data_IF_015434637622
#
_entry.id   IF_015434637622
#
_cell.length_a   1.000
_cell.length_b   1.000
_cell.length_c   1.000
_cell.angle_alpha   90.00
_cell.angle_beta   90.00
_cell.angle_gamma   90.00
#
_symmetry.space_group_name_H-M   'P 1'
#
loop_
_entity.id
_entity.type
_entity.pdbx_description
1 polymer ?
#
# COMPACT_ATOMS: atom_id res chain seq x y z
N UNK A 1 26.19 29.14 8.09
CA UNK A 1 25.59 28.23 6.91
C UNK A 1 25.65 26.78 6.91
N UNK A 2 26.24 26.36 7.24
CA UNK A 2 27.02 24.47 7.31
C UNK A 2 25.94 24.07 8.66
N UNK A 3 25.43 24.89 9.42
CA UNK A 3 24.12 24.08 10.66
C UNK A 3 22.32 24.51 9.35
N UNK A 4 22.33 25.66 8.96
CA UNK A 4 21.29 25.70 8.26
C UNK A 4 21.28 24.59 7.05
N UNK A 5 22.21 24.39 6.31
CA UNK A 5 21.97 23.35 5.27
C UNK A 5 21.76 21.91 5.68
N UNK A 6 23.00 21.54 6.95
CA UNK A 6 21.91 20.38 7.38
C UNK A 6 21.01 20.25 8.42
N UNK A 7 20.08 21.52 8.42
CA UNK A 7 18.74 20.94 8.84
C UNK A 7 17.72 20.86 8.39
N UNK A 8 18.06 21.88 6.67
CA UNK A 8 17.52 21.88 5.27
C UNK A 8 17.24 20.45 4.96
N UNK A 9 18.54 19.54 4.89
CA UNK A 9 18.71 17.71 4.35
C UNK A 9 17.75 17.20 5.17
N UNK A 10 18.07 17.31 6.69
CA UNK A 10 17.31 16.49 7.74
C UNK A 10 15.60 16.51 7.37
N UNK A 11 15.29 17.89 7.46
CA UNK A 11 13.53 18.50 7.15
C UNK A 11 13.25 17.71 6.04
N UNK A 12 14.00 17.17 4.70
CA UNK A 12 13.95 16.73 3.40
C UNK A 12 13.70 15.37 3.87
N UNK A 13 14.73 14.55 4.10
CA UNK A 13 15.14 13.16 4.91
C UNK A 13 13.45 13.26 5.66
N UNK A 14 12.86 13.92 6.38
CA UNK A 14 11.92 13.25 7.52
C UNK A 14 11.07 13.80 6.25
N UNK A 15 10.36 14.51 5.52
CA UNK A 15 9.39 14.58 4.43
C UNK A 15 9.24 13.27 3.74
N UNK A 16 10.89 13.00 3.20
CA UNK A 16 10.91 11.52 2.59
C UNK A 16 10.28 10.37 2.99
N UNK A 17 11.02 10.25 4.89
CA UNK A 17 10.25 9.16 5.06
C UNK A 17 8.80 8.88 5.31
N UNK A 18 8.49 10.42 5.57
CA UNK A 18 6.98 10.26 5.80
C UNK A 18 6.30 9.78 4.83
N UNK A 19 6.58 10.29 3.59
CA UNK A 19 6.01 9.58 2.08
C UNK A 19 5.92 8.26 2.03
N UNK A 20 7.31 7.65 2.38
CA UNK A 20 7.64 6.22 2.04
C UNK A 20 7.03 5.25 3.19
N UNK A 21 6.44 6.09 4.29
CA UNK A 21 5.86 5.16 5.20
C UNK A 21 4.29 5.00 4.86
N UNK A 22 4.10 6.49 4.25
CA UNK A 22 2.70 6.45 4.27
C UNK A 22 2.37 5.68 2.78
N UNK A 23 3.12 5.37 1.83
CA UNK A 23 3.10 4.37 1.08
C UNK A 23 3.16 3.28 0.88
N UNK A 24 3.42 2.67 1.96
CA UNK A 24 3.82 1.48 2.26
C UNK A 24 2.15 1.12 3.16
N UNK A 25 1.57 2.29 3.73
CA UNK A 25 0.32 2.08 4.47
C UNK A 25 -0.74 2.07 3.79
N UNK A 26 -1.00 2.56 2.46
CA UNK A 26 -1.40 2.62 1.28
C UNK A 26 -1.74 1.09 0.73
N UNK A 27 -0.41 0.68 0.52
CA UNK A 27 0.02 -0.42 -0.19
C UNK A 27 -1.04 -1.59 0.50
N UNK A 28 -0.74 -1.71 1.90
CA UNK A 28 -1.03 -2.50 2.70
C UNK A 28 -2.54 -2.45 2.47
N UNK A 29 -3.11 -1.18 2.60
CA UNK A 29 -4.56 -0.57 3.19
C UNK A 29 -5.34 -0.81 2.13
N UNK A 30 -4.62 -0.86 0.91
CA UNK A 30 -5.60 -1.07 -0.55
C UNK A 30 -5.45 -1.97 -0.59
N UNK A 31 -4.51 -3.65 -0.03
CA UNK A 31 -4.82 -4.95 -0.60
C UNK A 31 -6.09 -5.56 0.50
N UNK A 32 -6.56 -4.26 1.54
CA UNK A 32 -7.78 -4.98 2.36
C UNK A 32 -9.06 -4.18 1.77
N UNK A 33 -8.41 -2.69 1.49
CA UNK A 33 -10.22 -2.19 0.89
C UNK A 33 -10.02 -2.59 -0.29
N UNK A 34 -9.13 -3.22 -1.47
CA UNK A 34 -10.01 -3.35 -2.66
C UNK A 34 -11.25 -4.74 -3.15
N UNK A 35 -10.08 -5.80 -2.34
CA UNK A 35 -11.50 -7.22 -2.31
C UNK A 35 -12.92 -5.95 -1.52
N UNK A 36 -12.75 -5.87 -0.26
CA UNK A 36 -14.08 -5.33 0.11
C UNK A 36 -14.56 -4.59 -0.69
N UNK A 37 -14.06 -3.53 -1.31
CA UNK A 37 -14.62 -2.73 -2.66
C UNK A 37 -14.97 -3.15 -3.87
N UNK A 38 -14.49 -4.63 -4.10
CA UNK A 38 -14.97 -5.60 -5.27
C UNK A 38 -16.19 -6.07 -5.26
N UNK A 39 -16.74 -6.77 -3.52
CA UNK A 39 -18.24 -6.78 -2.87
C UNK A 39 -18.92 -6.01 -3.52
N UNK A 40 -18.75 -4.74 -2.75
CA UNK A 40 -19.55 -3.24 -2.70
C UNK A 40 -19.93 -2.87 -3.92
N UNK A 41 -19.10 -3.00 -5.24
CA UNK A 41 -19.25 -2.57 -6.56
C UNK A 41 -20.08 -3.98 -7.54
N UNK A 42 -19.60 -4.95 -6.39
CA UNK A 42 -21.22 -6.56 -7.24
C UNK A 42 -22.39 -5.90 -6.80
N UNK A 43 -22.59 -5.76 -5.35
CA UNK A 43 -23.44 -5.67 -4.77
C UNK A 43 -24.89 -4.65 -5.07
N UNK A 44 -23.69 -3.56 -5.73
CA UNK A 44 -24.39 -2.18 -6.48
C UNK A 44 -24.76 -2.57 -8.08
N UNK A 45 -24.22 -3.33 -8.94
CA UNK A 45 -24.42 -3.91 -9.86
C UNK A 45 -25.75 -4.88 -9.81
N UNK A 46 -25.56 -5.56 -8.61
CA UNK A 46 -27.16 -6.50 -8.77
C UNK A 46 -28.15 -5.46 -8.10
N UNK A 47 -27.60 -4.45 -7.43
CA UNK A 47 -29.08 -3.28 -7.31
C UNK A 47 -29.71 -2.65 -8.59
N UNK A 48 -28.95 -2.91 -9.83
CA UNK A 48 -29.34 -2.26 -10.32
C UNK A 48 -30.50 -3.11 -11.32
N UNK A 49 -30.03 -4.28 -11.29
CA UNK A 49 -31.23 -5.10 -11.84
C UNK A 49 -32.51 -5.60 -10.47
N UNK A 50 -32.46 -4.71 -9.77
CA UNK A 50 -33.68 -4.58 -8.74
C UNK A 50 -33.44 -5.60 -7.49
N UNK A 51 -32.12 -6.48 -7.61
CA UNK A 51 -32.21 -7.46 -6.66
C UNK A 51 -31.91 -5.96 -5.15
N UNK A 52 -32.68 -6.56 -3.44
CA UNK A 52 -32.27 -6.22 -2.56
C UNK A 52 -31.08 -6.50 -2.41
N UNK A 53 -30.27 -5.65 -1.86
CA UNK A 53 -28.86 -5.35 -0.79
C UNK A 53 -28.54 -5.87 -0.06
N UNK A 54 -29.31 -7.13 0.64
CA UNK A 54 -28.88 -8.43 1.66
C UNK A 54 -28.91 -9.56 0.95
N UNK A 55 -29.54 -9.92 -0.63
CA UNK A 55 -29.56 -11.04 -0.99
C UNK A 55 -28.25 -10.55 -2.01
N UNK A 56 -28.11 -9.60 -2.43
CA UNK A 56 -26.96 -9.30 -3.26
C UNK A 56 -25.26 -8.71 -2.24
N UNK A 57 -25.55 -9.08 -1.38
CA UNK A 57 -24.24 -9.33 -0.71
C UNK A 57 -24.29 -10.77 -0.31
N UNK A 58 -25.27 -11.54 -0.01
CA UNK A 58 -25.03 -13.22 0.00
C UNK A 58 -24.59 -13.91 -1.19
N UNK A 59 -24.48 -13.56 -2.53
CA UNK A 59 -24.01 -13.94 -3.50
C UNK A 59 -22.58 -13.10 -3.69
N UNK A 60 -22.36 -11.78 -3.37
CA UNK A 60 -21.09 -10.81 -3.90
C UNK A 60 -20.66 -11.41 -2.89
N UNK A 61 -20.03 -11.91 -1.52
CA UNK A 61 -19.31 -12.20 -0.71
C UNK A 61 -18.57 -13.57 -1.15
N UNK A 62 -19.20 -14.70 -1.49
CA UNK A 62 -18.63 -15.85 -2.07
C UNK A 62 -17.96 -16.10 -2.84
N UNK A 63 -18.41 -14.84 -4.01
CA UNK A 63 -17.97 -14.32 -5.70
C UNK A 63 -16.56 -14.24 -5.26
N UNK A 64 -16.56 -13.25 -4.80
CA UNK A 64 -15.08 -11.91 -4.03
C UNK A 64 -14.48 -13.16 -3.42
N UNK A 65 -14.66 -13.99 -2.23
CA UNK A 65 -13.93 -15.33 -1.34
C UNK A 65 -13.49 -16.31 -2.10
N UNK A 66 -14.08 -16.36 -3.97
CA UNK A 66 -13.98 -17.26 -4.51
C UNK A 66 -12.22 -16.94 -5.33
N UNK A 67 -12.62 -15.53 -6.16
CA UNK A 67 -11.10 -14.80 -6.08
C UNK A 67 -10.37 -14.57 -5.65
N UNK A 68 -10.75 -14.51 -4.12
CA UNK A 68 -9.40 -14.52 -3.05
C UNK A 68 -8.94 -15.97 -2.84
N UNK A 69 -9.48 -17.25 -3.14
CA UNK A 69 -9.23 -18.40 -3.30
C UNK A 69 -8.38 -18.54 -4.09
N UNK A 70 -8.70 -18.27 -5.22
CA UNK A 70 -7.60 -18.53 -6.95
C UNK A 70 -6.48 -17.79 -6.40
N UNK A 71 -6.36 -16.11 -6.27
CA UNK A 71 -5.18 -15.68 -5.63
C UNK A 71 -4.74 -16.71 -4.65
N UNK A 72 -5.09 -16.78 -3.88
CA UNK A 72 -4.10 -18.22 -2.50
C UNK A 72 -3.54 -18.84 -3.33
N UNK A 73 -4.46 -19.63 -4.34
CA UNK A 73 -4.09 -20.99 -4.85
C UNK A 73 -2.93 -20.61 -5.56
N UNK A 74 -2.51 -19.86 -6.57
CA UNK A 74 -1.87 -19.00 -7.50
C UNK A 74 -0.71 -19.30 -6.87
N UNK A 75 0.12 -20.06 -7.33
CA UNK A 75 1.63 -20.00 -7.11
C UNK A 75 2.25 -19.41 -6.66
N UNK A 76 3.19 -18.38 -5.82
CA UNK A 76 3.89 -17.29 -6.11
C UNK A 76 3.48 -15.90 -6.43
N UNK A 77 1.78 -15.84 -6.40
CA UNK A 77 0.94 -14.25 -6.60
C UNK A 77 0.96 -13.77 -5.11
N UNK A 78 0.82 -14.81 -3.71
CA UNK A 78 0.79 -13.80 -2.72
C UNK A 78 2.53 -13.80 -2.18
N UNK A 79 3.32 -14.59 -2.64
CA UNK A 79 4.38 -14.09 -2.28
C UNK A 79 4.77 -13.12 -2.94
N UNK A 80 5.16 -12.55 -4.02
CA UNK A 80 5.15 -11.21 -4.99
C UNK A 80 4.45 -10.16 -3.85
N UNK A 81 3.50 -10.20 -3.97
CA UNK A 81 2.44 -9.44 -3.38
C UNK A 81 2.73 -8.55 -1.98
N UNK A 82 3.73 -9.97 -1.16
CA UNK A 82 4.20 -9.55 -0.09
C UNK A 82 5.72 -8.65 -0.37
N UNK A 83 6.65 -9.56 -1.50
CA UNK A 83 8.09 -8.96 -1.80
C UNK A 83 7.61 -7.79 -1.96
N UNK A 84 7.01 -7.55 -3.30
CA UNK A 84 6.78 -5.86 -3.19
C UNK A 84 6.33 -5.23 -2.03
N UNK A 85 5.77 -5.36 -1.08
CA UNK A 85 5.66 -4.48 0.13
C UNK A 85 6.72 -4.30 1.08
N UNK A 86 7.94 -5.62 1.28
CA UNK A 86 8.94 -5.50 1.60
C UNK A 86 10.21 -4.72 0.94
N UNK A 87 9.72 -4.36 -0.68
CA UNK A 87 11.16 -3.71 -1.30
C UNK A 87 10.62 -2.60 -1.53
N UNK A 88 9.05 -1.38 -1.12
CA UNK A 88 9.16 -0.50 -0.59
C UNK A 88 9.11 -0.05 0.43
N UNK A 89 9.21 -0.89 1.42
CA UNK A 89 9.83 -0.67 3.00
C UNK A 89 11.55 -0.18 3.07
N UNK A 90 11.75 -1.45 1.82
CA UNK A 90 13.87 -1.51 1.66
C UNK A 90 13.76 -0.51 0.71
N UNK A 91 13.55 0.29 0.48
CA UNK A 91 13.55 1.32 -1.06
C UNK A 91 13.31 2.81 0.25
N UNK A 92 12.16 2.80 1.20
CA UNK A 92 12.26 3.82 2.07
C UNK A 92 13.91 4.04 3.00
N UNK A 93 13.92 2.94 3.33
CA UNK A 93 14.88 2.96 3.94
C UNK A 93 16.42 3.22 3.34
N UNK A 94 16.78 2.63 2.44
CA UNK A 94 17.76 3.08 1.22
C UNK A 94 18.01 4.51 1.19
N UNK A 95 16.49 5.07 0.95
CA UNK A 95 16.52 6.70 0.40
C UNK A 95 16.69 7.55 1.68
N UNK A 96 16.33 6.83 3.44
CA UNK A 96 16.93 7.74 4.03
C UNK A 96 17.89 7.05 4.65
N UNK A 97 18.98 6.43 4.07
CA UNK A 97 20.17 6.38 4.49
C UNK A 97 21.47 7.41 3.64
N UNK A 98 20.51 7.33 2.29
CA UNK A 98 21.37 8.44 1.01
C UNK A 98 21.70 9.27 1.35
N UNK A 99 20.15 10.13 2.39
CA UNK A 99 20.17 11.69 3.04
C UNK A 99 21.20 11.72 4.62
N UNK A 100 21.40 10.98 4.89
CA UNK A 100 22.27 10.48 6.00
C UNK A 100 23.77 10.43 5.63
N UNK A 101 24.47 10.43 4.36
CA UNK A 101 25.34 10.77 3.12
C UNK A 101 25.45 11.81 3.15
N UNK A 102 24.49 12.48 2.21
CA UNK A 102 24.25 13.60 2.11
C UNK A 102 24.40 14.72 3.34
N UNK A 103 24.13 14.22 4.41
CA UNK A 103 23.80 15.18 5.92
C UNK A 103 25.17 15.24 6.20
N UNK A 104 26.41 13.78 5.80
CA UNK A 104 27.52 13.84 6.74
C UNK A 104 28.66 14.80 5.94
N UNK A 105 28.04 14.43 4.64
CA UNK A 105 29.22 15.26 3.97
C UNK A 105 29.08 16.89 3.79
N UNK A 106 27.84 17.18 4.24
CA UNK A 106 28.07 18.58 4.29
C UNK A 106 28.05 19.32 5.67
N UNK A 107 28.03 18.21 6.54
CA UNK A 107 28.82 18.59 8.27
C UNK A 107 30.76 18.76 8.12
N UNK A 108 31.10 17.84 7.06
CA UNK A 108 32.48 17.60 6.74
C UNK A 108 32.97 19.30 6.02
#
# INVERSE_FOLDING_TARGET
>A
MKKVNVALVRLLQFVVFVVSVFMVIVYFGAMVLLPLDAVVLLIKLMGVVGLNGFIAAFIAIPVVGYLGLMVYKTPGLCKMVVDAGVDLIKTGKTRVEAFNEIADAIKA
#
